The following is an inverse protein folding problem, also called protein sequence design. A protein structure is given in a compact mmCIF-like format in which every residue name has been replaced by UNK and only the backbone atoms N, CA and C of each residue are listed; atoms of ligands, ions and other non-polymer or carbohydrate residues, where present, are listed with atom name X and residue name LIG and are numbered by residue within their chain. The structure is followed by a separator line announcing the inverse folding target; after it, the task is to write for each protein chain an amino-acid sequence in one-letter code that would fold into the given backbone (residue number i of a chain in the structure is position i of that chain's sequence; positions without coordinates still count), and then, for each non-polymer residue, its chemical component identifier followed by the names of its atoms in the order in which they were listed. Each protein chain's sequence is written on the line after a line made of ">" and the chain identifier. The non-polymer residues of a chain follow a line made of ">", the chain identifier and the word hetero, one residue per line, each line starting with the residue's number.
data_IF_690670713288
#
_entry.id   IF_690670713288
#
_cell.length_a   1.000
_cell.length_b   1.000
_cell.length_c   1.000
_cell.angle_alpha   90.00
_cell.angle_beta   90.00
_cell.angle_gamma   90.00
#
_symmetry.space_group_name_H-M   'P 1'
#
loop_
_entity.id
_entity.type
_entity.pdbx_description
1 polymer ?
#
# COMPACT_ATOMS: atom_id res chain seq x y z
N UNK A 1 16.65 -2.42 16.89
CA UNK A 1 15.95 -3.58 16.54
C UNK A 1 15.53 -3.55 15.98
N UNK A 2 14.93 -3.42 14.20
CA UNK A 2 14.26 -4.15 13.40
C UNK A 2 13.91 -5.18 12.74
N UNK A 3 12.35 -5.25 13.38
CA UNK A 3 11.69 -6.71 13.40
C UNK A 3 10.86 -7.00 11.89
N UNK A 4 11.12 -7.59 10.59
CA UNK A 4 10.55 -8.26 9.56
C UNK A 4 9.62 -9.49 9.51
N UNK A 5 8.53 -9.59 9.71
CA UNK A 5 8.07 -11.07 8.85
C UNK A 5 8.52 -11.55 8.26
N UNK A 6 9.01 -11.18 6.93
CA UNK A 6 9.38 -11.88 5.95
C UNK A 6 10.87 -11.06 5.50
N UNK A 7 10.88 -11.50 4.05
CA UNK A 7 12.42 -10.13 3.67
C UNK A 7 12.30 -8.84 3.92
N UNK A 8 12.89 -8.36 3.62
CA UNK A 8 12.90 -6.85 3.02
C UNK A 8 12.25 -6.11 1.79
N UNK A 9 11.87 -5.61 2.06
CA UNK A 9 10.71 -5.30 0.71
C UNK A 9 9.47 -6.13 0.35
N UNK A 10 9.14 -7.10 0.79
CA UNK A 10 8.23 -8.56 0.79
C UNK A 10 6.85 -7.85 0.22
N UNK A 11 6.72 -6.73 0.86
CA UNK A 11 5.32 -5.71 0.82
C UNK A 11 5.56 -4.55 -0.10
N UNK A 12 4.32 -3.13 0.56
CA UNK A 12 4.59 -2.45 -0.59
C UNK A 12 5.83 -1.98 -1.12
N UNK A 13 6.98 -1.52 -0.09
CA UNK A 13 8.18 -0.59 -0.71
C UNK A 13 8.57 -1.06 -1.77
N UNK A 14 8.98 -3.20 -1.73
CA UNK A 14 9.57 -3.43 -2.87
C UNK A 14 8.70 -3.84 -4.14
N UNK A 15 7.68 -3.10 -3.95
CA UNK A 15 6.40 -3.31 -5.26
C UNK A 15 5.97 -1.71 -5.82
N UNK A 16 6.43 -0.77 -4.90
CA UNK A 16 6.09 0.47 -5.42
C UNK A 16 6.63 0.70 -6.52
N UNK A 17 6.02 1.80 -7.53
CA UNK A 17 6.72 2.72 -8.28
C UNK A 17 7.62 3.83 -7.67
N UNK A 18 8.16 4.06 -6.48
CA UNK A 18 8.88 4.76 -6.33
C UNK A 18 9.22 6.28 -6.77
N UNK A 19 8.08 6.84 -6.75
CA UNK A 19 7.71 8.66 -7.27
C UNK A 19 7.98 9.13 -5.68
N UNK A 20 8.94 10.10 -5.70
CA UNK A 20 9.36 10.80 -4.84
C UNK A 20 9.33 12.41 -4.74
N UNK A 21 7.88 12.70 -4.58
CA UNK A 21 7.75 14.71 -4.95
C UNK A 21 6.60 14.77 -4.10
N UNK A 22 6.74 16.13 -4.10
CA UNK A 22 5.71 17.08 -3.43
C UNK A 22 4.60 17.52 -4.32
N UNK A 23 4.60 17.29 -5.29
CA UNK A 23 3.24 17.04 -6.78
C UNK A 23 2.72 15.68 -6.57
N UNK A 24 1.50 15.71 -5.72
CA UNK A 24 1.42 14.23 -5.93
C UNK A 24 -0.53 13.95 -6.38
N UNK A 25 -0.04 14.60 -7.58
CA UNK A 25 -1.74 14.20 -8.41
C UNK A 25 -2.40 15.36 -7.41
N UNK A 26 -3.79 14.78 -7.50
CA UNK A 26 -5.08 16.27 -6.52
C UNK A 26 -4.92 15.61 -4.88
N UNK A 27 -3.56 15.52 -4.36
CA UNK A 27 -3.24 15.23 -3.00
C UNK A 27 -3.59 16.54 -1.77
N UNK A 28 -3.30 17.76 -2.59
CA UNK A 28 -3.24 18.79 -1.86
C UNK A 28 -5.50 19.23 -1.46
N UNK A 29 -5.65 19.20 -3.00
CA UNK A 29 -6.91 19.34 -3.05
C UNK A 29 -7.93 18.64 -1.90
N UNK A 30 -7.09 17.27 -1.87
CA UNK A 30 -7.77 16.27 -1.33
C UNK A 30 -7.87 16.21 0.38
N UNK A 31 -6.29 17.09 0.92
CA UNK A 31 -6.53 17.41 2.06
C UNK A 31 -7.01 18.76 1.94
N UNK A 32 -7.38 19.73 1.60
CA UNK A 32 -8.22 21.16 1.98
C UNK A 32 -9.36 20.47 1.94
N UNK A 33 -10.01 19.86 1.68
CA UNK A 33 -11.35 19.76 1.67
C UNK A 33 -11.59 18.66 2.66
N UNK A 34 -10.81 18.79 3.17
CA UNK A 34 -11.10 17.37 5.11
C UNK A 34 -10.64 18.00 6.17
N UNK A 35 -9.44 19.08 5.62
CA UNK A 35 -8.68 19.56 7.11
C UNK A 35 -8.41 21.26 6.75
N UNK A 36 -7.78 22.04 8.01
CA UNK A 36 -7.78 23.51 7.55
C UNK A 36 -6.76 23.51 7.05
N UNK A 37 -6.35 25.15 6.80
CA UNK A 37 -5.45 25.44 6.06
C UNK A 37 -3.95 24.63 6.61
N UNK A 38 -4.11 25.65 7.68
CA UNK A 38 -2.67 25.10 8.49
C UNK A 38 -2.31 23.54 8.80
N UNK A 39 -3.26 22.52 8.57
CA UNK A 39 -2.81 20.99 8.07
C UNK A 39 -2.46 20.97 6.99
N UNK A 40 -3.02 21.41 5.94
CA UNK A 40 -2.29 21.72 4.51
C UNK A 40 -1.03 22.13 4.15
N UNK A 41 -0.33 23.32 4.86
CA UNK A 41 0.94 23.78 5.08
C UNK A 41 1.64 22.67 5.82
N UNK A 42 1.37 22.95 7.25
CA UNK A 42 1.93 21.62 7.56
C UNK A 42 2.46 20.25 6.70
N UNK A 43 1.61 19.59 6.12
CA UNK A 43 1.69 18.64 5.02
C UNK A 43 2.36 18.86 4.20
N UNK A 44 2.26 20.24 3.36
CA UNK A 44 3.52 20.61 1.91
C UNK A 44 4.89 20.41 2.77
N UNK A 45 5.42 21.26 4.42
CA UNK A 45 6.29 20.99 4.85
C UNK A 45 6.92 20.28 5.02
N UNK A 46 5.96 18.80 5.62
CA UNK A 46 6.49 17.78 5.80
C UNK A 46 7.21 16.42 4.22
N UNK A 47 6.17 17.09 3.54
CA UNK A 47 6.52 16.52 2.04
C UNK A 47 7.90 17.30 1.89
N UNK A 48 8.15 18.57 1.46
CA UNK A 48 9.80 18.55 1.70
C UNK A 48 10.32 18.49 2.27
N UNK A 49 10.70 18.23 3.80
CA UNK A 49 11.21 17.55 4.43
C UNK A 49 11.77 16.23 4.57
N UNK A 50 10.43 15.74 4.31
CA UNK A 50 10.45 14.01 3.61
C UNK A 50 11.07 13.84 1.98
N UNK A 51 11.23 14.97 1.25
CA UNK A 51 12.20 14.78 -0.17
C UNK A 51 13.48 14.79 0.16
N UNK A 52 14.21 16.26 0.84
CA UNK A 52 14.71 16.61 1.06
C UNK A 52 15.87 15.41 1.90
N UNK A 53 15.15 15.10 2.96
CA UNK A 53 16.12 13.75 3.49
C UNK A 53 16.53 12.64 2.84
N UNK A 54 15.55 12.04 1.79
CA UNK A 54 15.50 11.54 1.04
C UNK A 54 16.48 11.38 0.00
N UNK A 55 16.40 12.60 -0.79
CA UNK A 55 17.63 12.66 -1.74
C UNK A 55 18.94 13.10 -0.95
N UNK A 56 19.44 13.43 -0.21
CA UNK A 56 20.02 13.75 0.72
C UNK A 56 21.22 12.68 1.17
N UNK A 57 20.07 11.02 1.23
CA UNK A 57 20.84 10.14 2.22
C UNK A 57 21.39 9.50 0.97
N UNK A 58 20.00 9.45 -0.41
CA UNK A 58 20.55 8.75 -1.67
C UNK A 58 21.76 9.68 -2.30
N UNK A 59 22.27 10.79 -1.81
CA UNK A 59 23.55 11.46 -2.63
C UNK A 59 24.63 10.95 -1.67
N UNK A 60 24.56 10.92 -0.62
CA UNK A 60 25.60 10.30 0.19
C UNK A 60 25.86 8.23 0.36
N UNK A 61 24.87 8.05 -0.52
CA UNK A 61 25.18 6.31 -0.24
C UNK A 61 25.08 5.68 -1.55
N UNK A 62 24.93 6.71 -2.56
CA UNK A 62 24.19 6.24 -4.19
C UNK A 62 23.15 5.02 -3.94
N UNK A 63 21.75 5.65 -3.23
CA UNK A 63 20.94 4.57 -3.27
C UNK A 63 20.20 5.02 -4.76
N UNK A 64 20.74 5.40 -5.83
CA UNK A 64 19.73 4.83 -7.32
C UNK A 64 18.75 6.08 -7.19
N UNK A 65 18.94 7.11 -6.67
CA UNK A 65 18.23 8.60 -6.49
C UNK A 65 18.30 9.24 -8.18
N UNK A 66 17.16 9.23 -8.95
CA UNK A 66 17.27 10.09 -10.00
C UNK A 66 16.49 11.44 -10.08
N UNK A 67 16.67 12.49 -10.38
CA UNK A 67 15.83 13.73 -10.67
C UNK A 67 14.88 13.50 -11.84
N UNK A 68 14.08 14.15 -11.70
CA UNK A 68 12.95 14.00 -12.69
C UNK A 68 11.63 14.43 -12.49
N UNK A 69 11.08 15.57 -13.68
CA UNK A 69 9.89 16.15 -13.37
C UNK A 69 8.64 15.30 -13.01
N UNK A 70 7.71 16.29 -12.13
CA UNK A 70 6.83 15.30 -11.67
C UNK A 70 5.69 16.63 -12.45
N UNK A 71 4.01 15.57 -12.73
CA UNK A 71 3.23 16.15 -14.15
C UNK A 71 2.37 15.72 -13.13
N UNK A 72 1.35 16.31 -13.02
CA UNK A 72 -0.13 15.66 -13.21
C UNK A 72 -1.00 16.29 -13.70
N UNK A 73 -1.46 15.13 -14.97
CA UNK A 73 -2.10 15.80 -16.12
C UNK A 73 -4.03 15.21 -16.32
N UNK A 74 -4.51 16.05 -16.86
CA UNK A 74 -6.17 15.80 -17.03
C UNK A 74 -5.86 15.00 -18.27
N UNK A 75 -6.34 13.77 -18.57
CA UNK A 75 -6.95 12.80 -19.66
C UNK A 75 -8.45 13.19 -20.65
N UNK A 76 -8.83 13.79 -19.95
CA UNK A 76 -10.43 14.81 -20.33
C UNK A 76 -10.53 15.80 -20.29
N UNK A 77 -11.53 16.58 -20.92
CA UNK A 77 -11.89 18.22 -20.91
C UNK A 77 -11.70 18.36 -19.44
N UNK A 78 -12.74 17.29 -18.49
CA UNK A 78 -13.38 17.46 -17.58
C UNK A 78 -12.11 17.77 -16.57
N UNK A 79 -11.44 16.79 -16.56
CA UNK A 79 -10.42 17.11 -15.54
C UNK A 79 -9.39 18.24 -15.29
N UNK A 80 -9.23 19.29 -16.35
CA UNK A 80 -8.87 20.75 -16.74
C UNK A 80 -8.93 20.95 -15.37
N UNK A 81 -10.11 21.35 -14.78
CA UNK A 81 -10.52 21.79 -13.74
C UNK A 81 -9.78 21.63 -12.19
N UNK A 82 -9.50 20.51 -12.12
CA UNK A 82 -9.11 20.14 -11.42
C UNK A 82 -7.46 19.94 -11.21
N UNK A 83 -6.72 20.02 -12.49
CA UNK A 83 -5.66 20.34 -12.67
C UNK A 83 -5.34 21.51 -12.67
N UNK A 84 -6.45 22.12 -12.64
CA UNK A 84 -6.00 24.32 -12.43
C UNK A 84 -5.94 24.26 -10.65
N UNK A 85 -6.98 23.71 -9.94
CA UNK A 85 -7.59 23.64 -8.71
C UNK A 85 -6.01 23.22 -8.08
N UNK A 86 -5.55 22.37 -8.60
CA UNK A 86 -3.72 21.40 -7.96
C UNK A 86 -2.70 22.54 -7.63
N UNK A 87 -2.77 23.11 -9.24
CA UNK A 87 -2.17 24.17 -9.27
C UNK A 87 -2.38 25.59 -8.51
N UNK A 88 -3.39 26.21 -8.35
CA UNK A 88 -3.50 27.29 -7.43
C UNK A 88 -3.73 26.78 -5.87
N UNK A 89 -3.21 25.47 -5.57
CA UNK A 89 -3.70 25.44 -4.15
C UNK A 89 -1.66 25.20 -4.09
N UNK A 90 -0.99 24.79 -5.09
CA UNK A 90 0.54 23.94 -4.57
C UNK A 90 1.36 25.42 -5.04
N UNK A 91 0.83 26.75 -5.69
CA UNK A 91 1.38 28.03 -5.42
C UNK A 91 0.94 28.54 -4.34
N UNK A 92 0.08 28.58 -3.97
CA UNK A 92 -0.56 29.37 -2.57
C UNK A 92 0.12 28.76 -1.29
N UNK A 93 0.91 27.37 -1.68
CA UNK A 93 1.90 26.78 -0.56
C UNK A 93 3.39 26.99 -0.67
N UNK A 94 3.51 27.70 -1.87
CA UNK A 94 5.02 27.75 -2.26
C UNK A 94 5.65 27.00 -3.21
N UNK A 95 5.11 25.85 -3.45
CA UNK A 95 5.30 25.28 -4.91
C UNK A 95 5.70 26.12 -6.20
N UNK A 96 6.99 26.38 -6.59
CA UNK A 96 7.37 26.68 -8.15
C UNK A 96 6.64 26.04 -9.26
N UNK A 97 5.61 25.80 -9.27
CA UNK A 97 4.38 24.55 -10.41
C UNK A 97 5.04 25.59 -11.21
N UNK A 98 4.23 24.66 -12.63
CA UNK A 98 3.90 25.59 -13.99
C UNK A 98 2.29 25.12 -14.48
N UNK A 99 2.00 25.51 -14.85
CA UNK A 99 0.43 25.37 -16.09
C UNK A 99 0.97 25.01 -17.08
N UNK A 100 0.49 23.87 -17.93
CA UNK A 100 0.48 23.37 -19.14
C UNK A 100 -0.63 22.94 -19.73
N UNK A 101 -1.37 23.35 -21.22
CA UNK A 101 -1.90 23.01 -21.73
C UNK A 101 -2.08 21.21 -22.57
N UNK A 102 -0.75 20.69 -22.57
CA UNK A 102 -0.71 19.58 -22.80
C UNK A 102 0.84 19.43 -22.00
N UNK A 103 0.77 17.84 -21.65
CA UNK A 103 1.58 16.94 -20.90
C UNK A 103 2.41 16.39 -21.76
N UNK A 104 2.38 16.31 -23.12
CA UNK A 104 3.16 15.56 -23.92
C UNK A 104 3.57 13.98 -24.19
N UNK A 105 2.32 13.59 -23.60
CA UNK A 105 2.10 12.38 -23.46
C UNK A 105 1.61 11.36 -24.89
N UNK A 106 1.61 10.21 -25.32
CA UNK A 106 1.48 9.91 -26.37
C UNK A 106 -0.35 9.70 -26.68
N UNK A 107 -1.21 10.06 -26.17
CA UNK A 107 -2.58 10.60 -26.34
C UNK A 107 -2.55 11.73 -25.35
N UNK A 108 -3.82 12.26 -26.14
CA UNK A 108 -4.63 13.42 -25.70
C UNK A 108 -4.54 13.77 -24.12
N UNK A 109 -4.08 15.54 -23.89
CA UNK A 109 -4.07 15.51 -22.63
C UNK A 109 -4.96 17.35 -22.63
N UNK A 110 -5.52 17.57 -21.45
CA UNK A 110 -6.35 18.68 -21.01
C UNK A 110 -5.51 19.46 -20.20
N UNK A 111 -4.19 19.67 -20.65
CA UNK A 111 -3.55 20.70 -19.16
C UNK A 111 -2.96 19.63 -18.65
N UNK A 112 -1.86 20.00 -17.60
CA UNK A 112 -1.15 19.53 -16.69
C UNK A 112 -0.44 20.76 -15.91
N UNK A 113 -0.15 20.16 -14.51
CA UNK A 113 0.58 20.31 -13.78
C UNK A 113 1.81 19.99 -13.54
N UNK A 114 2.97 20.84 -13.96
CA UNK A 114 4.43 20.50 -13.51
C UNK A 114 5.41 21.08 -12.47
N UNK A 115 6.16 20.08 -11.44
CA UNK A 115 7.31 20.71 -10.36
C UNK A 115 8.17 19.85 -11.00
N UNK A 116 9.36 20.53 -11.14
CA UNK A 116 10.55 20.51 -11.97
C UNK A 116 10.98 20.00 -10.59
N UNK A 117 12.52 19.35 -10.82
CA UNK A 117 13.57 18.72 -9.86
C UNK A 117 12.81 18.09 -8.66
N UNK A 118 11.90 17.24 -9.26
CA UNK A 118 10.97 16.32 -8.37
C UNK A 118 12.48 14.96 -8.16
N UNK A 119 11.86 13.54 -7.85
CA UNK A 119 13.23 12.27 -7.90
C UNK A 119 11.63 11.44 -8.43
N UNK A 120 13.03 10.04 -8.72
CA UNK A 120 12.48 8.57 -8.18
C UNK A 120 13.69 7.79 -8.14
N UNK A 121 13.37 6.72 -7.27
CA UNK A 121 14.44 6.05 -7.20
C UNK A 121 14.09 4.58 -7.08
N UNK A 122 15.34 3.58 -7.28
CA UNK A 122 14.94 2.46 -7.00
C UNK A 122 14.51 1.54 -5.61
N UNK A 123 13.47 1.59 -5.06
CA UNK A 123 13.07 1.22 -3.90
C UNK A 123 13.83 -0.02 -2.92
N UNK A 124 14.27 -0.77 -3.81
CA UNK A 124 15.53 -1.96 -3.40
C UNK A 124 16.38 -1.29 -2.89
N UNK A 125 17.22 -0.83 -3.77
CA UNK A 125 18.97 -0.13 -3.66
C UNK A 125 18.41 0.73 -2.00
N UNK A 126 17.68 1.76 -1.90
CA UNK A 126 17.29 2.21 -1.21
C UNK A 126 16.94 1.68 0.41
N UNK A 127 16.08 0.36 0.09
CA UNK A 127 16.47 -0.84 1.37
C UNK A 127 17.78 -1.14 1.91
N UNK A 128 18.34 -1.44 0.78
CA UNK A 128 19.85 -1.88 0.86
C UNK A 128 20.92 -1.20 1.67
N UNK A 129 20.60 0.11 1.17
CA UNK A 129 21.32 1.15 1.80
C UNK A 129 21.18 1.65 3.17
N UNK A 130 19.33 2.23 3.26
CA UNK A 130 19.13 1.99 5.19
C UNK A 130 19.38 1.02 6.10
N UNK A 131 19.44 -0.71 5.19
CA UNK A 131 19.53 -1.68 6.06
C UNK A 131 21.43 -1.45 6.24
N UNK A 132 22.28 -0.98 5.29
CA UNK A 132 23.75 -1.12 5.26
C UNK A 132 23.89 -0.09 6.46
N UNK A 133 23.25 1.12 6.25
CA UNK A 133 23.21 2.40 7.57
C UNK A 133 23.09 1.74 8.83
N UNK A 134 22.06 1.07 9.13
CA UNK A 134 21.49 0.38 10.06
C UNK A 134 22.22 -0.30 11.01
N UNK A 135 22.98 -1.31 10.52
CA UNK A 135 24.45 -1.89 10.51
C UNK A 135 25.03 -1.06 10.96
N UNK A 136 25.66 -0.16 10.36
CA UNK A 136 26.93 0.43 10.34
C UNK A 136 26.85 1.39 11.97
N UNK A 137 25.92 1.65 12.08
CA UNK A 137 25.63 1.94 13.33
C UNK A 137 25.11 1.11 14.50
N UNK A 138 25.41 -0.16 14.31
CA UNK A 138 25.20 -0.72 15.46
C UNK A 138 23.59 -1.40 15.61
N UNK A 139 22.64 -1.10 14.31
CA UNK A 139 21.50 -1.61 14.49
C UNK A 139 21.16 -3.00 14.09
N UNK A 140 20.44 -3.87 14.76
CA UNK A 140 20.14 -5.08 13.65
C UNK A 140 18.98 -5.60 13.05
N UNK A 141 18.79 -6.18 11.62
CA UNK A 141 17.24 -6.04 11.20
C UNK A 141 17.29 -7.76 11.17
N UNK A 142 16.17 -8.50 11.64
CA UNK A 142 16.23 -9.61 11.94
C UNK A 142 14.83 -9.65 10.71
N UNK A 143 14.70 -10.66 9.72
CA UNK A 143 14.09 -11.20 8.78
C UNK A 143 13.56 -12.74 9.30
N UNK A 144 12.17 -13.27 8.35
CA UNK A 144 11.40 -14.16 9.14
C UNK A 144 10.39 -14.28 10.43
N UNK A 145 11.01 -13.33 11.34
CA UNK A 145 10.34 -13.61 12.65
C UNK A 145 8.78 -12.26 12.19
N UNK A 146 7.99 -12.95 12.58
CA UNK A 146 6.42 -12.14 12.96
C UNK A 146 6.36 -11.70 14.19
N UNK A 147 5.78 -10.23 14.62
CA UNK A 147 5.67 -9.66 15.78
C UNK A 147 4.36 -10.03 15.29
N UNK A 148 3.58 -10.52 16.50
CA UNK A 148 2.33 -11.00 17.01
C UNK A 148 1.60 -10.62 17.88
N UNK A 149 2.28 -9.54 19.07
CA UNK A 149 1.81 -8.50 20.00
C UNK A 149 2.37 -8.09 21.10
N UNK A 150 2.22 -6.99 20.89
CA UNK A 150 3.00 -6.24 22.52
C UNK A 150 2.17 -5.82 23.64
N UNK A 151 2.61 -6.72 24.62
CA UNK A 151 2.28 -6.46 25.58
C UNK A 151 2.57 -4.66 26.47
N UNK A 152 1.41 -4.32 26.84
CA UNK A 152 1.93 -3.11 27.73
C UNK A 152 2.23 -3.41 29.01
N UNK A 153 3.29 -2.88 29.56
CA UNK A 153 3.85 -2.83 30.59
C UNK A 153 3.90 -1.58 31.17
N UNK A 154 2.40 -1.73 32.10
CA UNK A 154 2.11 -0.67 33.33
C UNK A 154 3.32 -0.14 34.18
N UNK A 155 3.77 -1.23 34.53
CA UNK A 155 5.02 -0.90 36.18
C UNK A 155 6.35 -1.15 35.63
N UNK A 156 6.78 -1.85 33.87
CA UNK A 156 8.32 -2.11 33.70
C UNK A 156 8.28 -1.12 32.32
N UNK A 157 10.02 -0.68 32.78
CA UNK A 157 10.87 0.52 31.99
C UNK A 157 10.91 -0.11 30.36
N UNK A 158 10.16 -1.51 30.07
CA UNK A 158 10.60 -2.06 28.64
C UNK A 158 8.95 -2.47 28.02
N UNK A 159 9.01 -2.43 27.21
CA UNK A 159 7.44 -3.34 26.34
C UNK A 159 8.12 -4.58 26.13
N UNK A 160 6.95 -5.90 26.63
CA UNK A 160 7.41 -6.77 26.09
C UNK A 160 6.69 -7.07 24.22
N UNK A 161 7.93 -7.42 23.51
CA UNK A 161 7.35 -7.75 22.06
C UNK A 161 7.11 -9.17 22.05
N UNK A 162 5.95 -9.91 21.66
CA UNK A 162 6.08 -11.18 21.04
C UNK A 162 6.02 -11.50 19.45
N UNK A 163 7.22 -12.43 19.64
CA UNK A 163 7.57 -12.68 18.03
C UNK A 163 7.46 -14.45 17.83
N UNK A 164 7.31 -14.46 16.28
CA UNK A 164 7.56 -15.95 16.20
C UNK A 164 9.12 -16.69 16.47
N UNK A 165 9.95 -15.86 16.94
CA UNK A 165 11.24 -16.39 16.95
C UNK A 165 11.58 -16.47 18.39
N UNK A 166 10.53 -15.71 19.49
CA UNK A 166 10.58 -15.39 20.78
C UNK A 166 10.55 -14.18 20.90
N UNK A 167 10.37 -13.86 22.72
CA UNK A 167 10.00 -12.23 22.89
C UNK A 167 11.23 -11.67 22.77
N UNK A 168 10.94 -10.11 22.76
CA UNK A 168 12.40 -9.19 23.11
C UNK A 168 11.60 -8.02 23.88
N UNK A 169 12.42 -7.26 24.28
CA UNK A 169 12.29 -6.24 25.45
C UNK A 169 12.86 -5.48 24.86
N UNK A 170 12.09 -4.20 25.18
CA UNK A 170 12.33 -2.69 24.15
C UNK A 170 12.04 -1.43 25.01
N UNK A 171 12.41 -0.48 25.10
CA UNK A 171 12.12 0.54 25.61
C UNK A 171 10.97 1.35 24.94
N UNK A 172 10.81 1.42 23.73
CA UNK A 172 10.62 1.90 22.66
C UNK A 172 10.21 1.07 21.73
N UNK A 173 8.98 1.36 21.38
CA UNK A 173 8.32 0.00 19.96
C UNK A 173 7.82 1.03 19.07
N UNK A 174 8.00 0.67 17.70
CA UNK A 174 6.96 1.72 16.89
C UNK A 174 6.79 0.30 15.66
N UNK A 175 5.62 0.79 15.15
CA UNK A 175 4.42 -0.40 14.60
C UNK A 175 4.88 0.40 13.13
N UNK A 176 5.13 -0.03 12.22
CA UNK A 176 5.50 0.65 11.31
C UNK A 176 5.10 -0.51 10.04
N UNK A 177 4.09 -1.91 10.36
CA UNK A 177 3.65 -2.45 9.25
C UNK A 177 2.33 -2.15 8.50
N UNK A 178 2.32 -1.06 8.10
CA UNK A 178 1.63 -1.06 6.97
C UNK A 178 0.31 -0.29 7.43
N UNK A 179 -0.65 -1.21 8.60
CA UNK A 179 -1.50 -1.32 9.09
C UNK A 179 -1.09 -1.66 10.67
N UNK A 180 -1.73 -1.24 11.91
CA UNK A 180 -1.14 -1.44 13.07
C UNK A 180 -1.92 -2.93 13.14
N UNK A 181 -0.80 -4.00 13.67
CA UNK A 181 -1.01 -5.15 13.85
C UNK A 181 -2.20 -5.01 15.57
N UNK A 182 -1.85 -4.18 16.17
CA UNK A 182 -2.51 -4.01 17.56
C UNK A 182 -4.15 -3.25 17.47
N UNK A 183 -5.16 -3.77 17.99
CA UNK A 183 -6.59 -2.76 17.52
C UNK A 183 -6.82 -1.96 18.61
N UNK A 184 -5.83 -1.02 19.19
CA UNK A 184 -5.70 -0.14 20.09
C UNK A 184 -5.77 1.32 19.28
N UNK A 185 -6.78 1.91 19.87
CA UNK A 185 -7.16 3.19 18.63
C UNK A 185 -7.98 2.82 17.50
N UNK A 186 -8.42 1.50 17.23
CA UNK A 186 -9.24 1.10 16.02
C UNK A 186 -8.82 1.64 14.79
N UNK A 187 -6.92 1.89 14.63
CA UNK A 187 -6.95 1.99 13.25
C UNK A 187 -7.55 1.02 12.00
N UNK A 188 -7.74 -0.21 12.27
CA UNK A 188 -8.76 -0.78 10.98
C UNK A 188 -9.63 0.02 10.70
N UNK A 189 -10.10 0.36 11.41
CA UNK A 189 -11.81 1.11 11.10
C UNK A 189 -11.35 2.47 10.52
N UNK A 190 -10.01 2.97 10.75
CA UNK A 190 -9.59 4.14 10.51
C UNK A 190 -8.83 4.36 8.73
N UNK A 191 -8.37 2.81 8.38
CA UNK A 191 -7.54 3.19 7.23
C UNK A 191 -8.44 2.19 6.00
N UNK A 192 -8.41 2.37 4.97
CA UNK A 192 -9.02 1.75 3.95
C UNK A 192 -7.74 1.20 3.09
N UNK A 193 -7.62 0.13 2.91
CA UNK A 193 -6.77 -0.99 2.12
C UNK A 193 -7.02 -0.97 0.90
N UNK A 194 -6.18 -0.27 0.01
CA UNK A 194 -6.19 -0.23 -1.28
C UNK A 194 -5.36 -1.21 -2.50
N UNK A 195 -5.77 -2.02 -3.12
CA UNK A 195 -4.31 -2.61 -4.26
C UNK A 195 -4.43 -1.82 -5.70
N UNK A 196 -3.10 -1.50 -5.86
CA UNK A 196 -2.99 -0.93 -7.66
C UNK A 196 -1.72 -1.80 -8.15
N UNK A 197 -2.03 -2.19 -9.47
CA UNK A 197 -1.36 -2.52 -10.07
C UNK A 197 0.19 -1.58 -10.71
N UNK A 198 0.89 -2.56 -11.02
CA UNK A 198 1.83 -1.99 -12.27
C UNK A 198 2.40 -2.69 -13.04
N UNK A 199 3.14 -2.68 -14.44
CA UNK A 199 3.50 -2.84 -15.19
C UNK A 199 4.92 -2.49 -15.71
N UNK A 200 5.76 -3.26 -16.16
CA UNK A 200 7.08 -2.94 -16.72
C UNK A 200 7.30 -3.13 -18.35
N UNK A 201 7.06 -2.36 -19.03
CA UNK A 201 7.26 -2.54 -20.30
C UNK A 201 8.63 -2.10 -21.22
N UNK A 202 8.92 -2.80 -22.11
CA UNK A 202 9.82 -2.77 -22.94
C UNK A 202 9.55 -1.88 -24.22
N UNK A 203 9.77 -0.54 -24.39
CA UNK A 203 9.56 0.25 -25.75
C UNK A 203 10.80 0.86 -25.69
N UNK A 204 10.53 1.31 -27.37
CA UNK A 204 11.49 2.08 -27.92
C UNK A 204 12.38 3.09 -26.46
N UNK A 205 13.31 3.67 -26.98
CA UNK A 205 13.97 4.84 -25.62
C UNK A 205 13.38 6.51 -25.87
N UNK A 206 12.64 6.75 -27.46
CA UNK A 206 12.48 7.83 -27.52
C UNK A 206 11.01 7.33 -27.65
N UNK A 207 10.47 6.93 -27.01
CA UNK A 207 8.85 6.48 -26.16
C UNK A 207 8.60 6.44 -24.56
N UNK A 208 10.31 6.77 -24.34
CA UNK A 208 10.01 7.21 -22.49
C UNK A 208 9.68 8.63 -22.18
N UNK A 209 8.85 8.75 -21.46
CA UNK A 209 8.27 10.01 -20.88
C UNK A 209 9.26 10.19 -20.63
N UNK A 210 10.44 10.09 -20.11
CA UNK A 210 11.74 11.24 -19.08
C UNK A 210 10.96 12.02 -18.15
N UNK A 211 9.92 11.40 -17.55
CA UNK A 211 8.94 12.19 -16.40
C UNK A 211 8.53 10.86 -15.06
N UNK A 212 7.79 11.66 -14.38
CA UNK A 212 6.71 11.41 -13.73
C UNK A 212 5.59 11.88 -13.63
N UNK A 213 4.34 10.58 -14.35
CA UNK A 213 3.13 11.23 -14.86
C UNK A 213 1.99 10.59 -13.74
N UNK A 214 0.91 11.34 -13.25
CA UNK A 214 -0.11 10.74 -12.86
C UNK A 214 -1.29 11.74 -13.24
N UNK A 215 -2.27 10.85 -14.02
CA UNK A 215 -3.48 11.52 -14.10
C UNK A 215 -4.63 11.90 -13.24
N UNK A 216 -5.48 12.39 -12.96
CA UNK A 216 -6.44 13.07 -12.53
C UNK A 216 -8.15 12.28 -12.64
N UNK A 217 -8.03 11.50 -13.17
CA UNK A 217 -8.77 10.64 -13.81
C UNK A 217 -9.23 9.25 -12.66
N UNK A 218 -10.17 8.38 -12.83
CA UNK A 218 -10.91 7.25 -12.60
C UNK A 218 -10.98 6.33 -13.58
N UNK A 219 -10.38 5.11 -14.03
CA UNK A 219 -8.98 4.94 -13.39
C UNK A 219 -7.54 5.94 -13.45
N UNK A 220 -7.31 5.75 -12.09
CA UNK A 220 -5.99 6.65 -12.77
C UNK A 220 -4.78 5.87 -13.07
N UNK A 221 -4.35 6.62 -14.18
CA UNK A 221 -2.62 6.28 -14.74
C UNK A 221 -1.90 6.88 -14.69
N UNK A 222 -1.05 5.97 -14.06
CA UNK A 222 0.64 6.49 -13.58
C UNK A 222 2.10 5.85 -14.58
N UNK A 223 2.28 6.98 -14.98
CA UNK A 223 3.54 6.51 -16.20
C UNK A 223 4.92 7.07 -14.95
N UNK A 224 5.58 6.37 -15.19
CA UNK A 224 7.49 6.60 -15.38
C UNK A 224 8.30 5.69 -16.10
N UNK A 225 9.53 6.44 -16.34
CA UNK A 225 10.28 5.35 -16.99
C UNK A 225 11.36 4.79 -15.91
N UNK A 226 11.79 3.68 -15.86
CA UNK A 226 12.81 3.19 -15.06
C UNK A 226 14.20 2.40 -15.73
N UNK A 227 15.54 3.03 -15.67
CA UNK A 227 16.01 2.66 -17.01
C UNK A 227 15.74 2.83 -18.50
N UNK A 228 16.07 1.38 -18.93
CA UNK A 228 15.39 1.50 -20.36
C UNK A 228 13.74 0.68 -20.37
N UNK A 229 13.07 1.37 -19.47
CA UNK A 229 11.56 0.43 -19.35
C UNK A 229 11.12 1.94 -18.99
N UNK A 230 9.62 1.71 -19.47
CA UNK A 230 8.52 2.44 -19.05
C UNK A 230 7.67 1.64 -18.12
N UNK A 231 7.20 1.82 -16.86
CA UNK A 231 6.39 1.82 -15.84
C UNK A 231 5.01 2.39 -15.87
N UNK A 232 4.31 1.69 -15.86
CA UNK A 232 2.58 2.06 -15.92
C UNK A 232 2.16 1.25 -14.95
N UNK A 233 1.06 2.61 -14.01
CA UNK A 233 0.46 2.16 -13.02
C UNK A 233 -1.12 1.88 -12.81
N UNK A 234 -2.09 1.53 -12.31
CA UNK A 234 -3.28 2.05 -12.11
C UNK A 234 -4.22 1.12 -11.49
N UNK A 235 -5.83 1.22 -11.58
CA UNK A 235 -6.61 0.43 -11.60
C UNK A 235 -6.50 -0.59 -10.36
N UNK A 236 -6.61 0.71 -9.24
CA UNK A 236 -6.26 0.63 -7.77
C UNK A 236 -8.34 0.41 -7.49
N UNK A 237 -8.48 -0.50 -6.17
CA UNK A 237 -9.70 -0.90 -6.08
C UNK A 237 -9.06 -1.37 -4.56
N UNK A 238 -10.67 -1.13 -3.89
CA UNK A 238 -10.57 -1.82 -2.47
C UNK A 238 -9.61 -3.88 -2.31
N UNK A 239 -9.02 -3.38 -1.57
CA UNK A 239 -8.73 -5.46 -1.10
C UNK A 239 -9.62 -6.01 -0.96
N UNK A 240 -9.67 -7.31 -1.59
CA UNK A 240 -10.69 -8.70 -1.85
C UNK A 240 -12.21 -8.01 -1.96
N UNK A 241 -12.38 -6.67 -2.83
CA UNK A 241 -13.40 -6.23 -3.11
C UNK A 241 -13.67 -5.95 -4.47
N UNK A 242 -12.68 -6.76 -5.48
CA UNK A 242 -13.10 -7.33 -6.79
C UNK A 242 -13.26 -8.15 -7.43
N UNK A 243 -14.05 -9.08 -8.04
CA UNK A 243 -14.33 -9.74 -8.50
C UNK A 243 -13.09 -10.73 -9.02
N UNK A 244 -12.67 -10.04 -10.04
CA UNK A 244 -11.02 -10.85 -10.55
C UNK A 244 -10.18 -9.72 -10.69
N UNK A 245 -9.46 -9.41 -9.76
CA UNK A 245 -8.10 -9.01 -9.70
C UNK A 245 -7.48 -8.81 -10.84
N UNK A 246 -6.97 -10.22 -11.89
CA UNK A 246 -6.50 -10.03 -13.00
C UNK A 246 -7.10 -8.92 -14.40
N UNK A 247 -8.09 -9.36 -13.92
CA UNK A 247 -9.16 -8.13 -15.09
C UNK A 247 -8.55 -6.67 -14.99
N UNK A 248 -8.12 -6.53 -13.46
CA UNK A 248 -7.84 -4.85 -13.69
C UNK A 248 -6.43 -5.14 -14.04
N UNK A 249 -5.03 -5.79 -14.21
CA UNK A 249 -4.03 -6.29 -14.60
C UNK A 249 -3.95 -5.99 -15.85
N UNK A 250 -5.07 -6.73 -16.43
CA UNK A 250 -5.46 -6.96 -18.05
C UNK A 250 -5.88 -5.86 -19.07
N UNK A 251 -6.79 -4.76 -18.02
CA UNK A 251 -7.47 -3.66 -18.42
C UNK A 251 -6.29 -2.76 -18.23
N UNK A 252 -5.55 -2.65 -17.34
CA UNK A 252 -4.19 -1.83 -17.94
C UNK A 252 -3.31 -2.37 -18.59
N UNK A 253 -2.90 -3.06 -18.99
CA UNK A 253 -2.26 -3.72 -20.28
C UNK A 253 -2.98 -3.59 -21.11
N UNK A 254 -4.23 -3.70 -21.77
CA UNK A 254 -4.63 -3.17 -23.19
C UNK A 254 -4.90 -1.77 -23.16
N UNK A 255 -4.87 -1.08 -21.94
CA UNK A 255 -4.83 0.76 -22.05
C UNK A 255 -3.31 0.94 -22.36
N UNK A 256 -2.26 0.31 -21.58
CA UNK A 256 -0.80 0.55 -22.49
C UNK A 256 -0.22 -0.17 -23.44
N UNK A 257 -1.13 -0.79 -24.03
CA UNK A 257 -0.62 -1.18 -25.52
C UNK A 257 -1.56 -0.49 -26.72
N UNK A 258 -2.97 0.00 -26.08
CA UNK A 258 -3.78 1.00 -26.92
C UNK A 258 -2.75 2.50 -27.31
N UNK A 259 -1.53 2.63 -26.48
CA UNK A 259 -1.05 3.87 -26.56
C UNK A 259 0.60 4.09 -26.71
N UNK A 260 1.16 2.62 -26.19
CA UNK A 260 2.66 2.18 -27.06
C UNK A 260 1.74 1.09 -27.78
N UNK A 261 1.49 0.80 -29.19
CA UNK A 261 1.55 -0.43 -29.84
C UNK A 261 2.66 -0.93 -29.49
N UNK A 262 3.33 -2.62 -29.99
CA UNK A 262 4.29 -3.04 -29.99
C UNK A 262 4.75 -2.94 -28.32
N UNK A 263 4.32 -2.16 -27.59
CA UNK A 263 5.09 -2.82 -26.20
C UNK A 263 5.32 -4.22 -25.65
N UNK A 264 6.40 -4.76 -24.73
CA UNK A 264 6.39 -5.83 -24.40
C UNK A 264 6.70 -5.95 -23.26
N UNK A 265 5.16 -6.59 -22.65
CA UNK A 265 5.42 -6.76 -21.12
C UNK A 265 6.40 -7.42 -20.64
N UNK A 266 7.10 -7.09 -19.28
CA UNK A 266 8.56 -7.46 -18.86
C UNK A 266 8.32 -7.81 -17.94
N UNK A 267 7.05 -7.46 -16.90
CA UNK A 267 6.87 -7.64 -15.45
C UNK A 267 5.73 -7.46 -15.29
N UNK A 268 5.20 -7.71 -14.34
CA UNK A 268 3.52 -7.29 -13.40
C UNK A 268 3.42 -7.07 -12.53
N UNK A 269 3.05 -6.94 -11.17
CA UNK A 269 2.60 -6.46 -10.29
C UNK A 269 1.88 -5.81 -9.14
N UNK A 270 1.41 -6.31 -7.89
CA UNK A 270 0.50 -5.17 -7.40
C UNK A 270 1.24 -5.00 -6.18
N UNK A 271 0.41 -3.41 -5.26
CA UNK A 271 1.13 -3.59 -3.89
C UNK A 271 -0.48 -3.12 -3.60
N UNK A 272 -0.29 -3.24 -2.27
CA UNK A 272 -1.15 -2.70 -1.33
C UNK A 272 -0.77 -1.31 -0.44
N UNK A 273 -2.04 -0.59 -0.16
CA UNK A 273 -1.40 0.62 0.49
C UNK A 273 -2.90 1.16 0.97
N UNK A 274 -2.90 1.90 2.53
CA UNK A 274 -3.56 2.32 3.13
C UNK A 274 -4.08 3.86 2.86
N UNK A 275 -5.21 4.05 2.79
CA UNK A 275 -5.70 5.26 2.83
C UNK A 275 -6.30 6.02 4.63
N UNK A 276 -6.13 7.18 4.73
CA UNK A 276 -6.64 8.07 5.69
C UNK A 276 -8.00 8.67 5.50
N UNK A 277 -9.05 8.84 5.94
CA UNK A 277 -9.91 9.68 5.61
C UNK A 277 -9.96 10.94 5.20
N UNK A 278 -8.64 11.19 5.95
CA UNK A 278 -8.56 12.90 5.92
C UNK A 278 -7.43 13.20 5.11
N UNK A 279 -6.28 12.38 4.47
CA UNK A 279 -5.46 12.23 3.53
C UNK A 279 -3.97 12.41 4.53
N UNK A 280 -3.97 12.81 5.44
CA UNK A 280 -2.74 13.07 6.39
C UNK A 280 -2.17 11.97 6.78
N UNK A 281 -0.91 10.91 7.20
CA UNK A 281 -0.83 10.25 8.15
C UNK A 281 -1.02 9.95 8.99
N UNK A 282 -1.36 8.32 9.69
CA UNK A 282 -1.03 8.55 11.45
C UNK A 282 0.25 8.51 12.15
N UNK A 283 0.93 9.61 12.85
CA UNK A 283 1.92 9.17 13.32
C UNK A 283 2.10 9.95 14.64
N UNK A 284 2.57 8.87 15.63
CA UNK A 284 2.96 9.22 17.23
C UNK A 284 2.37 8.24 18.04
N UNK A 285 1.84 8.40 19.41
CA UNK A 285 1.91 7.62 20.11
C UNK A 285 0.30 6.03 19.70
N UNK A 286 0.40 5.42 20.07
CA UNK A 286 -0.38 4.25 19.71
C UNK A 286 -0.96 4.53 21.22
N UNK A 287 -2.88 4.79 21.27
CA UNK A 287 -3.42 4.89 22.35
C UNK A 287 -3.58 3.10 23.30
N UNK A 288 -3.50 3.77 24.56
CA UNK A 288 -3.34 2.81 25.38
C UNK A 288 -1.85 2.00 25.23
N UNK A 289 -0.70 2.51 25.12
CA UNK A 289 0.58 2.34 24.84
C UNK A 289 1.62 2.41 25.74
N UNK A 290 1.11 3.22 27.06
CA UNK A 290 1.60 3.81 28.22
C UNK A 290 3.06 4.16 27.74
N UNK A 291 2.96 4.97 26.92
CA UNK A 291 3.87 6.34 26.30
C UNK A 291 5.14 5.61 25.33
N UNK A 292 4.94 4.09 25.25
CA UNK A 292 6.18 3.54 24.53
C UNK A 292 5.90 2.83 23.52
N UNK A 293 4.57 2.57 22.55
CA UNK A 293 4.41 2.24 21.50
C UNK A 293 3.92 3.43 20.66
N UNK A 294 4.37 3.66 19.66
CA UNK A 294 4.39 4.46 18.38
C UNK A 294 3.84 3.71 17.29
N UNK A 295 3.45 4.61 16.61
CA UNK A 295 2.86 3.89 14.71
C UNK A 295 3.14 4.93 14.00
N UNK A 296 3.38 4.77 12.52
CA UNK A 296 3.38 4.94 11.10
C UNK A 296 2.29 4.06 10.48
N UNK A 297 1.40 5.05 9.71
CA UNK A 297 0.17 4.47 8.68
C UNK A 297 -0.31 5.25 7.97
N UNK A 298 -1.00 4.93 6.78
CA UNK A 298 -1.89 5.57 6.05
C UNK A 298 -0.98 6.47 5.08
N UNK A 299 -0.04 6.25 4.56
CA UNK A 299 0.67 6.72 3.67
C UNK A 299 -0.24 7.05 2.23
N UNK A 300 -0.79 7.01 1.98
CA UNK A 300 -2.23 6.85 0.81
C UNK A 300 -1.42 7.19 -0.82
N UNK A 301 -1.03 6.20 -0.83
CA UNK A 301 0.17 5.90 -1.94
C UNK A 301 1.21 6.76 -1.92
N UNK A 302 1.86 7.63 -1.14
CA UNK A 302 2.82 8.25 -1.08
C UNK A 302 3.76 8.35 0.23
N UNK A 303 4.45 6.89 0.02
CA UNK A 303 4.66 6.17 1.34
C UNK A 303 6.60 6.89 1.04
N UNK A 304 6.76 6.88 -0.18
CA UNK A 304 8.10 7.59 0.14
C UNK A 304 8.88 8.64 0.84
N UNK A 305 7.92 9.74 0.45
CA UNK A 305 8.11 11.01 1.14
C UNK A 305 7.43 10.88 2.67
N UNK A 306 6.04 10.38 2.83
CA UNK A 306 5.48 10.29 4.47
C UNK A 306 5.91 9.23 5.07
N UNK A 307 6.50 8.41 4.52
CA UNK A 307 7.47 7.46 5.59
C UNK A 307 8.48 8.52 6.12
N UNK A 308 9.53 8.56 5.43
CA UNK A 308 10.52 9.87 5.56
C UNK A 308 9.67 10.71 6.82
N UNK A 309 8.53 11.44 6.80
CA UNK A 309 8.28 12.65 7.35
C UNK A 309 7.72 11.93 8.47
N UNK A 310 6.97 10.84 8.30
CA UNK A 310 6.42 10.20 9.90
C UNK A 310 7.65 10.41 10.22
N UNK A 311 8.70 9.42 10.04
CA UNK A 311 9.83 9.09 10.41
C UNK A 311 11.04 10.53 11.60
N UNK A 312 10.89 11.41 10.66
CA UNK A 312 11.40 12.69 11.31
C UNK A 312 10.36 13.11 12.62
N UNK A 313 9.32 12.69 12.17
CA UNK A 313 8.10 13.18 13.52
C UNK A 313 8.22 12.09 14.33
N UNK A 314 8.29 11.09 14.44
CA UNK A 314 8.86 9.61 15.33
C UNK A 314 10.47 10.19 15.99
N UNK A 315 11.28 10.80 15.51
CA UNK A 315 12.38 10.74 16.26
C UNK A 315 11.95 12.16 16.44
N UNK A 316 11.42 13.17 16.72
CA UNK A 316 11.06 14.40 17.11
C UNK A 316 10.66 13.89 18.46
N UNK A 317 9.16 13.10 18.22
CA UNK A 317 8.22 12.55 19.44
C UNK A 317 9.18 12.07 20.76
N UNK A 318 10.32 11.23 20.23
CA UNK A 318 10.70 10.31 21.08
C UNK A 318 12.00 11.16 22.15
N UNK A 319 12.52 12.29 21.38
CA UNK A 319 13.84 13.08 21.75
C UNK A 319 13.27 14.06 22.33
N UNK A 320 11.92 14.49 21.91
CA UNK A 320 11.67 16.13 22.60
C UNK A 320 11.80 17.03 21.74
N UNK A 321 11.91 17.13 20.25
CA UNK A 321 12.95 18.05 19.57
C UNK A 321 11.91 18.42 18.79
N UNK A 322 10.81 18.37 18.61
CA UNK A 322 9.24 18.55 17.24
C UNK A 322 9.36 19.87 16.44
N UNK A 323 9.36 19.65 15.40
CA UNK A 323 9.39 20.66 14.65
C UNK A 323 8.17 21.68 14.75
N UNK A 324 7.76 23.01 13.85
CA UNK A 324 6.50 23.66 14.04
C UNK A 324 5.39 22.82 13.11
N UNK A 325 6.02 22.64 11.82
CA UNK A 325 4.84 21.71 11.17
C UNK A 325 4.52 20.27 11.86
N UNK A 326 5.88 19.26 12.67
CA UNK A 326 4.95 18.15 13.25
C UNK A 326 3.75 18.41 14.27
N UNK A 327 4.21 19.63 15.11
CA UNK A 327 3.17 19.81 16.22
C UNK A 327 1.75 19.94 15.37
N UNK A 328 1.75 20.97 14.32
CA UNK A 328 0.87 21.49 13.41
C UNK A 328 -0.23 19.81 13.23
N UNK A 329 1.06 19.21 12.54
CA UNK A 329 0.09 17.70 12.41
C UNK A 329 -0.44 17.01 13.51
N UNK A 330 0.10 16.83 14.60
CA UNK A 330 -0.09 16.00 15.90
C UNK A 330 -1.71 17.02 16.68
N UNK A 331 -1.75 18.11 16.34
CA UNK A 331 -2.85 19.09 17.00
C UNK A 331 -3.60 19.37 15.79
N UNK A 332 -3.95 18.47 14.91
CA UNK A 332 -4.75 18.48 13.56
C UNK A 332 -5.99 18.30 14.36
N UNK A 333 -7.46 18.89 14.06
CA UNK A 333 -9.02 18.61 14.17
C UNK A 333 -9.12 17.79 13.00
N UNK A 334 -9.93 16.64 13.23
CA UNK A 334 -10.24 15.94 12.55
C UNK A 334 -11.89 16.92 11.81
N UNK A 335 -12.10 17.36 10.89
CA UNK A 335 -13.19 18.08 10.16
C UNK A 335 -14.46 16.92 10.01
N UNK A 336 -15.62 17.65 9.79
CA UNK A 336 -16.69 16.75 9.67
C UNK A 336 -16.93 15.96 8.06
N UNK A 337 -15.68 16.35 7.03
CA UNK A 337 -15.76 15.83 5.60
C UNK A 337 -15.22 14.73 6.00
N UNK A 338 -14.01 14.84 6.83
CA UNK A 338 -13.08 13.72 7.01
C UNK A 338 -14.00 12.47 7.66
N UNK A 339 -14.48 12.83 8.80
CA UNK A 339 -15.85 11.64 9.50
C UNK A 339 -16.49 11.10 8.37
N UNK A 340 -17.12 12.18 7.63
CA UNK A 340 -18.21 11.38 6.97
C UNK A 340 -17.51 10.52 5.76
N UNK A 341 -16.22 10.87 5.48
CA UNK A 341 -15.31 9.54 4.64
C UNK A 341 -15.39 8.35 5.42
N UNK A 342 -14.86 8.53 6.94
CA UNK A 342 -14.52 7.74 7.57
C UNK A 342 -15.53 6.61 7.88
N UNK A 343 -16.78 7.18 8.29
CA UNK A 343 -18.24 6.77 7.81
C UNK A 343 -18.44 5.69 6.80
N UNK A 344 -18.75 6.14 5.48
CA UNK A 344 -18.82 5.85 4.28
C UNK A 344 -17.67 4.48 3.77
N UNK A 345 -16.77 4.58 4.77
CA UNK A 345 -15.81 3.43 4.27
C UNK A 345 -16.00 2.60 5.42
N UNK A 346 -16.51 2.81 6.74
CA UNK A 346 -16.73 1.68 7.34
C UNK A 346 -18.31 0.97 6.62
N UNK A 347 -19.29 1.61 6.35
CA UNK A 347 -20.19 1.02 5.87
C UNK A 347 -20.06 0.30 4.53
N UNK A 348 -19.08 0.82 3.72
CA UNK A 348 -18.86 -0.18 2.68
C UNK A 348 -17.96 -1.41 3.23
N UNK A 349 -17.32 -1.39 4.51
CA UNK A 349 -16.58 -2.61 5.31
C UNK A 349 -17.96 -3.61 5.75
N UNK A 350 -18.78 -2.88 6.03
CA UNK A 350 -19.94 -3.61 6.78
C UNK A 350 -20.78 -4.51 5.67
N UNK A 351 -21.42 -3.51 4.50
CA UNK A 351 -21.75 -4.22 3.05
C UNK A 351 -21.07 -5.17 2.91
N UNK A 352 -19.59 -5.26 2.57
CA UNK A 352 -18.98 -6.46 1.94
C UNK A 352 -18.68 -7.43 2.78
N UNK A 353 -18.61 -7.22 4.37
CA UNK A 353 -18.56 -8.38 5.39
C UNK A 353 -20.37 -9.51 4.77
N UNK A 354 -21.38 -8.91 5.08
CA UNK A 354 -22.51 -9.25 4.86
C UNK A 354 -22.56 -10.03 3.24
N UNK A 355 -22.11 -9.49 2.21
CA UNK A 355 -21.74 -9.93 0.76
C UNK A 355 -20.74 -11.14 0.91
N UNK A 356 -19.80 -10.37 1.34
CA UNK A 356 -19.11 -12.18 1.51
C UNK A 356 -19.68 -13.21 2.32
N UNK A 357 -19.87 -13.26 3.27
CA UNK A 357 -20.92 -14.48 3.94
C UNK A 357 -22.33 -15.17 3.46
N UNK A 358 -22.66 -14.02 3.05
CA UNK A 358 -23.89 -14.19 2.12
C UNK A 358 -23.80 -15.18 0.83
N UNK A 359 -22.38 -14.65 0.16
CA UNK A 359 -22.14 -15.40 -0.83
C UNK A 359 -21.53 -17.25 -0.67
N UNK A 360 -20.87 -17.10 0.63
CA UNK A 360 -19.79 -18.47 1.05
C UNK A 360 -21.10 -19.06 1.38
N UNK A 361 -22.10 -18.52 1.89
CA UNK A 361 -23.39 -19.50 2.67
C UNK A 361 -24.42 -20.43 1.28
N UNK A 362 -24.46 -19.41 -0.07
CA UNK A 362 -25.04 -19.93 -0.90
C UNK A 362 -25.08 -21.72 -1.54
N UNK A 363 -23.63 -21.32 -1.58
CA UNK A 363 -22.60 -22.67 -2.24
C UNK A 363 -22.23 -23.67 -1.42
N UNK A 364 -22.19 -24.92 -2.17
CA UNK A 364 -21.04 -25.61 -1.17
C UNK A 364 -19.99 -25.33 -1.73
N UNK A 365 -18.78 -25.92 -0.93
CA UNK A 365 -17.72 -25.48 -1.15
C UNK A 365 -17.22 -26.79 -1.99
N UNK A 366 -16.32 -26.51 -3.40
CA UNK A 366 -15.69 -27.34 -4.21
C UNK A 366 -14.70 -28.30 -3.56
N UNK A 367 -14.56 -29.74 -3.75
CA UNK A 367 -13.56 -30.67 -3.18
C UNK A 367 -12.48 -29.96 -3.75
N UNK A 368 -12.08 -29.69 -4.61
CA UNK A 368 -10.72 -29.19 -5.46
C UNK A 368 -11.44 -28.19 -6.23
N UNK A 369 -10.11 -26.74 -6.94
CA UNK A 369 -10.42 -25.87 -7.73
C UNK A 369 -9.42 -26.17 -9.16
N UNK A 370 -9.70 -25.52 -10.01
CA UNK A 370 -8.54 -26.02 -11.46
C UNK A 370 -7.42 -24.56 -10.88
N UNK A 371 -6.10 -25.20 -11.06
CA UNK A 371 -5.13 -24.88 -11.57
C UNK A 371 -4.68 -23.48 -11.05
N UNK A 372 -4.28 -22.73 -9.78
CA UNK A 372 -4.54 -21.12 -9.68
C UNK A 372 -5.50 -20.45 -9.70
N UNK A 373 -6.50 -21.49 -8.97
CA UNK A 373 -7.90 -20.84 -8.93
C UNK A 373 -8.44 -21.21 -7.75
N UNK A 374 -9.08 -20.41 -6.78
CA UNK A 374 -9.53 -20.28 -5.45
C UNK A 374 -11.07 -20.04 -5.62
N UNK A 375 -12.24 -20.52 -4.58
CA UNK A 375 -13.37 -20.26 -4.38
C UNK A 375 -13.89 -20.65 -2.68
N UNK A 376 -15.03 -20.15 -2.52
CA UNK A 376 -15.47 -20.07 -1.15
C UNK A 376 -16.91 -20.31 -1.45
N UNK A 377 -17.23 -21.39 -0.79
CA UNK A 377 -18.65 -21.87 -0.49
C UNK A 377 -18.50 -22.36 1.23
N UNK A 378 -19.75 -23.28 1.31
CA UNK A 378 -19.43 -23.84 2.83
C UNK A 378 -19.41 -25.20 2.72
N UNK A 379 -19.16 -25.68 3.99
CA UNK A 379 -19.30 -27.26 4.55
C UNK A 379 -20.24 -27.31 5.63
N UNK A 380 -20.98 -27.83 5.73
CA UNK A 380 -22.33 -27.54 6.41
C UNK A 380 -22.22 -26.13 6.51
N UNK A 381 -22.36 -25.60 7.67
CA UNK A 381 -22.33 -24.02 7.83
C UNK A 381 -21.48 -23.20 8.30
N UNK A 382 -20.08 -23.64 7.74
CA UNK A 382 -18.59 -22.87 8.14
C UNK A 382 -18.34 -22.77 6.60
N UNK A 383 -17.99 -21.16 6.38
CA UNK A 383 -17.55 -20.91 5.45
C UNK A 383 -15.96 -21.81 5.37
N UNK A 384 -15.61 -22.46 3.69
CA UNK A 384 -14.70 -22.84 3.55
C UNK A 384 -13.58 -22.43 1.73
N UNK A 385 -12.61 -21.97 1.97
CA UNK A 385 -12.15 -21.51 1.16
C UNK A 385 -11.27 -22.69 0.20
N UNK A 386 -11.05 -23.07 -0.49
CA UNK A 386 -11.13 -24.05 -0.96
C UNK A 386 -9.75 -23.54 -2.54
N UNK A 387 -8.70 -23.87 -2.52
CA UNK A 387 -7.61 -23.42 -4.03
C UNK A 387 -6.82 -24.55 -4.36
N UNK A 388 -6.47 -24.66 -5.79
CA UNK A 388 -5.72 -25.58 -5.87
C UNK A 388 -4.18 -24.45 -6.75
N UNK A 389 -2.90 -24.39 -6.05
CA UNK A 389 -1.73 -23.94 -6.86
C UNK A 389 -1.13 -25.08 -6.17
N UNK A 390 -0.04 -24.99 -7.40
CA UNK A 390 1.45 -25.70 -7.94
C UNK A 390 1.09 -27.32 -7.43
N UNK A 391 -0.09 -27.90 -7.90
CA UNK A 391 -0.53 -29.12 -8.22
C UNK A 391 -1.23 -29.47 -6.54
N UNK A 392 -1.29 -28.55 -5.50
CA UNK A 392 -1.67 -28.67 -4.07
C UNK A 392 -2.80 -27.97 -3.77
N UNK A 393 -4.10 -28.87 -3.16
CA UNK A 393 -5.14 -28.13 -3.27
C UNK A 393 -5.46 -28.35 -1.32
N UNK A 394 -6.04 -26.76 -1.31
CA UNK A 394 -5.81 -26.66 0.09
C UNK A 394 -7.54 -26.29 0.25
N UNK A 395 -7.64 -26.44 1.71
CA UNK A 395 -8.99 -26.37 1.63
C UNK A 395 -8.86 -25.94 3.36
N UNK A 396 -9.65 -24.49 3.77
CA UNK A 396 -9.09 -23.50 4.88
C UNK A 396 -10.53 -23.18 5.58
N UNK A 397 -11.00 -22.97 6.60
CA UNK A 397 -11.60 -21.73 7.10
C UNK A 397 -11.27 -20.59 6.27
N UNK A 398 -12.66 -20.10 5.68
CA UNK A 398 -12.55 -18.60 5.03
C UNK A 398 -12.96 -17.78 5.92
N UNK A 399 -12.67 -17.96 7.22
CA UNK A 399 -13.13 -16.76 8.24
C UNK A 399 -11.44 -15.96 8.61
N UNK A 400 -11.78 -15.08 8.29
CA UNK A 400 -10.32 -14.30 8.57
C UNK A 400 -10.34 -14.09 10.02
N UNK A 401 -8.63 -14.15 10.48
CA UNK A 401 -8.83 -14.50 12.17
C UNK A 401 -8.73 -13.04 12.47
N UNK A 402 -8.84 -12.05 11.88
CA UNK A 402 -8.88 -10.37 12.36
C UNK A 402 -10.37 -10.34 13.27
N UNK A 403 -11.08 -10.18 12.43
CA UNK A 403 -12.43 -9.57 12.70
C UNK A 403 -13.54 -10.37 12.00
N UNK A 404 -13.01 -11.51 11.46
CA UNK A 404 -14.74 -12.51 10.89
C UNK A 404 -15.26 -12.35 9.80
N UNK A 405 -14.50 -11.49 8.22
CA UNK A 405 -15.24 -11.57 7.25
C UNK A 405 -14.55 -12.54 6.64
N UNK A 406 -15.59 -12.83 5.55
CA UNK A 406 -15.20 -14.23 4.68
C UNK A 406 -14.05 -13.30 3.40
N UNK A 407 -12.76 -14.14 3.85
CA UNK A 407 -11.76 -13.94 2.41
C UNK A 407 -12.67 -14.43 1.02
N UNK A 408 -11.36 -13.07 -0.14
CA UNK A 408 -11.79 -13.46 -1.24
C UNK A 408 -10.59 -14.47 -2.07
N UNK A 409 -10.71 -14.98 -3.22
CA UNK A 409 -9.55 -15.12 -3.81
C UNK A 409 -8.71 -14.08 -4.85
N UNK A 410 -7.69 -13.82 -4.81
CA UNK A 410 -7.29 -13.26 -5.71
C UNK A 410 -6.39 -13.74 -6.85
N UNK A 411 -7.12 -13.70 -7.98
CA UNK A 411 -6.62 -14.56 -9.03
C UNK A 411 -5.48 -14.29 -9.48
N UNK A 412 -4.89 -12.90 -9.69
CA UNK A 412 -3.82 -11.94 -9.52
C UNK A 412 -2.59 -12.16 -8.88
N UNK A 413 -2.46 -12.55 -7.55
CA UNK A 413 -1.49 -12.39 -6.67
C UNK A 413 -1.44 -14.09 -6.18
N UNK A 414 -2.62 -14.86 -6.39
CA UNK A 414 -2.53 -16.53 -6.21
C UNK A 414 -2.79 -16.58 -4.36
N UNK A 415 -3.69 -15.57 -3.99
CA UNK A 415 -3.83 -15.00 -2.32
C UNK A 415 -5.92 -14.89 -1.82
N UNK A 416 -5.46 -15.13 -0.71
CA UNK A 416 -6.57 -14.89 -0.47
C UNK A 416 -7.05 -13.61 0.56
N UNK A 417 -7.49 -12.83 0.44
CA UNK A 417 -7.42 -10.83 0.38
C UNK A 417 -9.22 -11.12 1.34
N UNK A 418 -8.72 -10.39 2.48
CA UNK A 418 -10.10 -9.86 3.60
C UNK A 418 -10.18 -8.47 2.73
N UNK A 419 -11.93 -8.49 2.67
CA UNK A 419 -12.72 -6.91 2.23
C UNK A 419 -12.87 -6.25 3.28
N UNK A 420 -12.72 -6.85 4.42
CA UNK A 420 -12.79 -6.03 5.73
C UNK A 420 -11.33 -4.53 5.54
N UNK A 421 -10.59 -5.45 6.43
CA UNK A 421 -9.32 -4.66 6.79
C UNK A 421 -8.32 -5.09 5.71
N UNK A 422 -8.27 -5.60 5.05
CA UNK A 422 -6.86 -5.96 3.84
C UNK A 422 -5.81 -6.79 4.80
N UNK A 423 -6.03 -7.60 5.27
CA UNK A 423 -5.85 -9.11 5.55
C UNK A 423 -5.01 -10.00 4.27
N UNK A 424 -4.11 -10.53 4.02
CA UNK A 424 -3.83 -11.43 3.21
C UNK A 424 -3.50 -12.75 3.62
N UNK A 425 -3.49 -13.68 2.79
CA UNK A 425 -2.95 -15.06 3.08
C UNK A 425 -2.78 -15.95 2.02
N UNK A 426 -1.81 -16.83 2.24
CA UNK A 426 -1.20 -17.57 0.70
C UNK A 426 -2.22 -18.89 1.17
N UNK A 427 -1.82 -19.12 -0.51
CA UNK A 427 -2.80 -20.57 -0.42
C UNK A 427 -3.29 -21.73 0.58
N UNK A 428 -2.23 -21.44 1.38
CA UNK A 428 -2.08 -22.69 2.58
C UNK A 428 -2.61 -22.00 3.72
N UNK A 429 -2.59 -20.87 3.77
CA UNK A 429 -3.80 -19.42 4.83
C UNK A 429 -2.70 -19.18 5.44
N UNK A 430 -1.27 -19.06 5.32
CA UNK A 430 -0.31 -18.50 5.75
C UNK A 430 -0.77 -16.86 5.76
N UNK A 431 -0.10 -16.19 6.72
CA UNK A 431 -0.17 -14.72 7.14
C UNK A 431 0.34 -13.96 5.93
N UNK A 432 0.36 -13.28 5.28
CA UNK A 432 1.33 -12.88 3.94
C UNK A 432 1.28 -11.19 4.64
N UNK A 433 -0.03 -10.34 4.66
CA UNK A 433 0.08 -8.97 5.35
C UNK A 433 -1.27 -9.10 6.38
N UNK A 434 -1.05 -8.33 7.13
CA UNK A 434 -2.20 -7.37 8.31
C UNK A 434 -3.36 -7.02 7.65
N UNK A 435 -4.05 -6.66 8.97
CA UNK A 435 -4.08 -6.83 10.28
C UNK A 435 -4.12 -7.73 11.25
N UNK A 436 -4.38 -8.65 10.51
CA UNK A 436 -4.37 -10.06 10.84
C UNK A 436 -2.97 -10.66 11.54
N UNK A 437 -2.94 -11.43 12.71
CA UNK A 437 -1.89 -12.03 13.19
C UNK A 437 -0.76 -13.20 12.81
N UNK A 438 -2.68 -14.50 12.69
CA UNK A 438 -2.80 -15.30 13.02
C UNK A 438 -2.66 -15.78 10.97
N UNK A 439 -2.42 -17.25 10.97
CA UNK A 439 -2.71 -17.99 9.64
C UNK A 439 -4.23 -18.14 9.48
N UNK A 440 -4.78 -18.70 8.80
CA UNK A 440 -6.53 -19.03 8.60
C UNK A 440 -6.18 -21.18 8.92
N UNK A 441 -7.41 -21.36 9.47
CA UNK A 441 -7.06 -22.22 10.19
C UNK A 441 -7.07 -23.60 8.33
N UNK A 442 -6.91 -24.98 9.03
CA UNK A 442 -7.68 -25.81 8.01
C UNK A 442 -9.30 -25.90 8.62
N UNK A 443 -9.81 -26.31 7.43
CA UNK A 443 -11.13 -26.53 7.21
C UNK A 443 -10.96 -28.17 7.66
N UNK A 444 -12.19 -27.93 8.93
CA UNK A 444 -12.71 -29.92 9.77
C UNK A 444 -12.90 -30.66 8.49
N UNK A 445 -12.24 -31.90 8.66
CA UNK A 445 -12.24 -32.99 7.60
C UNK A 445 -11.78 -32.88 6.75
N UNK A 446 -10.45 -32.20 6.39
CA UNK A 446 -9.75 -31.49 4.94
C UNK A 446 -8.34 -32.76 5.39
N UNK A 447 -8.14 -33.11 3.99
CA UNK A 447 -6.78 -33.21 3.82
C UNK A 447 -5.60 -32.81 3.17
N UNK A 448 -4.66 -31.82 3.05
CA UNK A 448 -4.05 -31.67 2.12
C UNK A 448 -3.72 -32.67 0.81
N UNK A 449 -4.63 -32.58 0.07
CA UNK A 449 -3.99 -33.55 -1.21
C UNK A 449 -3.42 -33.25 -2.01
N UNK A 450 -1.79 -33.93 -2.36
CA UNK A 450 -0.72 -33.40 -3.49
C UNK A 450 -1.93 -34.46 -4.95
N UNK A 451 -1.87 -33.31 -6.05
CA UNK A 451 -2.78 -33.89 -7.41
C UNK A 451 -2.01 -35.17 -7.43
N UNK A 452 -2.46 -36.35 -7.75
CA UNK A 452 -2.16 -37.51 -8.37
C UNK A 452 -1.20 -36.77 -9.76
N UNK A 453 -0.22 -37.36 -10.19
CA UNK A 453 0.11 -37.14 -11.62
C UNK A 453 -0.36 -36.97 -12.64
N UNK A 454 -0.96 -35.89 -13.46
CA UNK A 454 -1.58 -36.53 -14.56
C UNK A 454 -1.00 -37.28 -15.46
N UNK A 455 -1.30 -38.40 -15.62
CA UNK A 455 -0.57 -39.53 -16.61
C UNK A 455 -0.74 -38.80 -17.79
N UNK A 456 0.16 -38.81 -18.72
CA UNK A 456 0.09 -37.93 -20.21
C UNK A 456 -0.53 -38.82 -20.57
N UNK A 457 -0.99 -38.13 -21.91
CA UNK A 457 -2.32 -38.75 -22.44
C UNK A 457 -1.25 -39.55 -23.52
N UNK A 458 -1.50 -40.67 -23.85
CA UNK A 458 -0.17 -41.31 -24.97
C UNK A 458 -1.71 -40.51 -26.53
N UNK A 459 -0.61 -39.79 -26.80
CA UNK A 459 -1.25 -39.60 -28.22
C UNK A 459 -0.74 -41.07 -29.01
N UNK A 460 -1.84 -41.54 -29.68
CA UNK A 460 -1.72 -42.43 -30.62
C UNK A 460 -0.49 -42.77 -32.04
#
# INVERSE_FOLDING_TARGET
>A
VVVEAREAGSVTTGHTTAKVSQLQGTMLQRIRSRNTASTLSAYVESQAAGFDWLAGFAAVTGAGFERRDAVTYAATPEGRAKVEAEYRLARSHGLEVELLDDAGLPFPTYGAVRLHQQGQIDPMQLLAALAGELRTRGGVLVTGARVTGVGAAHSADHALVQTSAGPLRARRVVLATGTPILDRGLYFAKLAARRSYAQAWRVPPEQLPGGMFLGVEQPTRSLRDARDLLLTGGNGHGVGRRRSPREAADELADWTQQWWPGAELVAEWSAQDYLTPHGVPFVGWLPRGGGKVYLATGFSKWGMTNGVATALTLVGDILGESTSWQRALHRRVTLPAAVAVGIGENLAVGSWYARSWAKALAHPAPTETIEGHGEVGRRGVVPTAVSTVDGTTNSLCAICPHMGAVVQWNDFEGSWDCPAHGSRFAPDGTVLEGPAKRSMTRAVGSRTQPRAPQRAAATP
#
